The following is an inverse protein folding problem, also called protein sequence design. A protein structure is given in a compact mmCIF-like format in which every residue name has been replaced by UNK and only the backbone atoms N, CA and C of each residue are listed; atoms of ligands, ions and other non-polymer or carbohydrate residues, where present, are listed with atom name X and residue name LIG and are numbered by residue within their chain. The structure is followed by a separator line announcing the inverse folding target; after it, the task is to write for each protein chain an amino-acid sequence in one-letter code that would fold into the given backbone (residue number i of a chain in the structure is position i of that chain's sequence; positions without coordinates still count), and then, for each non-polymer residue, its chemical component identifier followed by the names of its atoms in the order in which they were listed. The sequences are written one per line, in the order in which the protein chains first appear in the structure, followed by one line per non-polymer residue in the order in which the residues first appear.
data_IF_945475415067
#
_entry.id   IF_945475415067
#
_cell.length_a   1.000
_cell.length_b   1.000
_cell.length_c   1.000
_cell.angle_alpha   90.00
_cell.angle_beta   90.00
_cell.angle_gamma   90.00
#
_symmetry.space_group_name_H-M   'P 1'
#
loop_
_entity.id
_entity.type
_entity.pdbx_description
1 polymer ?
#
# COMPACT_ATOMS: atom_id res chain seq x y z
N UNK A 1 -55.03 4.95 41.09
CA UNK A 1 -53.98 3.81 39.91
C UNK A 1 -52.76 4.55 39.70
N UNK A 2 -51.30 4.02 40.29
CA UNK A 2 -50.18 4.96 40.64
C UNK A 2 -49.26 4.13 39.90
N UNK A 3 -48.53 4.56 38.63
CA UNK A 3 -47.15 3.49 38.11
C UNK A 3 -46.31 3.89 38.89
N UNK A 4 -45.26 3.12 39.31
CA UNK A 4 -43.85 2.90 40.06
C UNK A 4 -43.05 3.19 39.04
N UNK A 5 -42.65 4.38 38.75
CA UNK A 5 -41.09 4.40 38.09
C UNK A 5 -40.19 3.40 38.21
N UNK A 6 -39.36 2.68 37.49
CA UNK A 6 -38.61 1.90 38.34
C UNK A 6 -37.36 2.49 37.59
N UNK A 7 -36.44 3.06 38.74
CA UNK A 7 -34.68 3.82 38.62
C UNK A 7 -33.84 2.64 38.57
N UNK A 8 -33.74 2.53 36.90
CA UNK A 8 -32.56 1.70 36.62
C UNK A 8 -31.04 2.60 37.38
N UNK A 9 -30.22 2.25 38.06
CA UNK A 9 -29.06 2.41 38.32
C UNK A 9 -28.27 2.36 37.82
N UNK A 10 -27.64 3.11 37.26
CA UNK A 10 -26.32 2.67 36.31
C UNK A 10 -25.03 2.38 37.15
N UNK A 11 -24.41 0.83 37.17
CA UNK A 11 -23.53 1.11 37.75
C UNK A 11 -21.95 1.79 37.72
N UNK A 12 -22.13 2.47 38.49
CA UNK A 12 -20.53 3.64 38.95
C UNK A 12 -19.15 3.09 38.88
N UNK A 13 -18.38 2.50 37.67
CA UNK A 13 -17.10 2.09 37.74
C UNK A 13 -16.20 3.18 38.69
N UNK A 14 -15.21 2.53 39.85
CA UNK A 14 -14.65 3.96 40.20
C UNK A 14 -13.03 3.26 40.14
N UNK A 15 -12.94 4.09 39.48
CA UNK A 15 -10.94 3.60 39.24
C UNK A 15 -10.43 4.09 41.04
N UNK A 16 -9.76 2.67 41.05
CA UNK A 16 -8.97 2.65 42.12
C UNK A 16 -7.79 3.02 41.48
N UNK A 17 -7.10 4.19 42.14
CA UNK A 17 -5.42 4.18 41.40
C UNK A 17 -4.37 3.36 42.38
N UNK A 18 -4.49 2.32 41.67
CA UNK A 18 -3.45 1.40 42.54
C UNK A 18 -1.80 2.13 42.57
N UNK A 19 -1.58 2.71 43.61
CA UNK A 19 0.04 3.37 43.86
C UNK A 19 0.99 2.24 44.21
N UNK A 20 1.04 0.82 43.82
CA UNK A 20 1.93 0.01 43.81
C UNK A 20 2.82 -0.25 42.49
N UNK A 21 4.09 -0.04 42.28
CA UNK A 21 4.96 -0.81 41.15
C UNK A 21 4.72 -2.15 41.21
N UNK A 22 3.82 -2.74 40.87
CA UNK A 22 3.71 -4.51 40.90
C UNK A 22 3.54 -4.42 39.45
N UNK A 23 4.68 -4.39 38.36
CA UNK A 23 5.05 -4.89 36.85
C UNK A 23 3.47 -5.73 36.44
N UNK A 24 2.73 -5.33 36.06
CA UNK A 24 1.27 -5.48 35.73
C UNK A 24 1.25 -7.09 34.75
N UNK A 25 2.53 -7.47 34.22
CA UNK A 25 2.27 -8.20 32.84
C UNK A 25 3.52 -9.41 33.41
N UNK A 26 3.42 -9.89 34.76
CA UNK A 26 4.15 -11.19 35.41
C UNK A 26 4.07 -12.52 34.72
N UNK A 27 3.77 -12.81 33.24
CA UNK A 27 2.88 -13.98 32.61
C UNK A 27 4.34 -14.88 32.78
N UNK A 28 3.96 -16.51 33.37
CA UNK A 28 4.91 -16.93 33.26
C UNK A 28 5.73 -17.55 32.23
N UNK A 29 5.09 -18.01 31.42
CA UNK A 29 5.65 -17.69 29.98
C UNK A 29 7.20 -16.73 29.05
N UNK A 30 6.92 -15.34 30.23
CA UNK A 30 7.92 -14.36 29.85
C UNK A 30 9.13 -14.82 30.81
N UNK A 31 8.83 -15.58 31.60
CA UNK A 31 10.22 -15.64 32.00
C UNK A 31 11.02 -16.86 31.46
N UNK A 32 10.89 -17.25 30.15
CA UNK A 32 11.73 -18.23 29.40
C UNK A 32 12.99 -17.87 29.14
N UNK A 33 13.29 -16.62 28.99
CA UNK A 33 14.76 -15.93 29.11
C UNK A 33 14.92 -15.54 30.23
N UNK A 34 16.09 -15.96 31.23
CA UNK A 34 16.72 -15.61 32.67
C UNK A 34 17.04 -14.27 32.08
N UNK A 35 17.21 -13.09 32.13
CA UNK A 35 18.24 -12.23 32.32
C UNK A 35 19.50 -12.20 32.83
N UNK A 36 19.79 -13.36 31.95
CA UNK A 36 21.67 -13.62 32.37
C UNK A 36 22.14 -12.67 31.79
N UNK A 37 22.48 -11.52 32.80
CA UNK A 37 24.11 -10.49 32.46
C UNK A 37 23.83 -10.00 31.59
N UNK A 38 23.67 -8.23 31.74
CA UNK A 38 23.57 -7.34 30.89
C UNK A 38 24.69 -7.53 30.49
N UNK A 39 25.36 -8.20 29.81
CA UNK A 39 26.55 -7.45 28.81
C UNK A 39 26.62 -6.25 28.81
N UNK A 40 27.65 -4.84 29.24
CA UNK A 40 27.52 -3.80 28.66
C UNK A 40 26.90 -3.48 27.19
N UNK A 41 26.06 -2.99 27.02
CA UNK A 41 25.40 -2.44 25.73
C UNK A 41 26.71 -1.93 24.82
N UNK A 42 26.78 -3.41 23.86
CA UNK A 42 28.39 -2.74 22.75
C UNK A 42 27.43 -1.64 22.06
N UNK A 43 28.06 -0.50 21.88
CA UNK A 43 27.53 0.24 21.23
C UNK A 43 27.23 -0.11 19.95
N UNK A 44 25.55 0.31 19.44
CA UNK A 44 25.49 -0.11 18.26
C UNK A 44 26.48 0.11 16.76
N UNK A 45 26.66 -0.77 16.47
CA UNK A 45 27.89 -0.51 15.31
C UNK A 45 26.84 -0.10 14.28
N UNK A 46 27.15 1.54 13.29
CA UNK A 46 26.63 1.92 12.95
C UNK A 46 25.67 1.35 11.88
N UNK A 47 24.64 0.98 11.76
CA UNK A 47 23.65 -0.20 10.73
C UNK A 47 24.03 0.77 9.39
N UNK A 48 24.84 0.19 8.74
CA UNK A 48 25.16 0.19 7.40
C UNK A 48 23.50 0.22 6.67
N UNK A 49 22.45 0.91 6.43
CA UNK A 49 20.82 0.81 5.80
C UNK A 49 21.51 0.26 4.48
N UNK A 50 21.04 -1.66 4.45
CA UNK A 50 21.60 -2.53 3.64
C UNK A 50 20.62 -1.58 2.57
N UNK A 51 21.30 -1.26 1.38
CA UNK A 51 20.64 -1.07 0.06
C UNK A 51 19.86 -2.32 -0.86
N UNK A 52 18.26 -2.44 -0.09
CA UNK A 52 17.35 -3.08 -1.16
C UNK A 52 17.37 -2.61 -2.17
N UNK A 53 17.81 -3.73 -2.94
CA UNK A 53 17.64 -3.37 -4.68
C UNK A 53 16.13 -4.41 -4.76
N UNK A 54 15.76 -3.79 -5.29
CA UNK A 54 14.32 -4.18 -5.79
C UNK A 54 14.45 -4.78 -7.52
N UNK A 55 14.41 -6.23 -7.16
CA UNK A 55 14.53 -7.04 -8.46
C UNK A 55 13.03 -6.54 -9.08
N UNK A 56 13.09 -5.81 -10.21
CA UNK A 56 11.69 -4.95 -11.07
C UNK A 56 11.06 -6.31 -11.56
N UNK A 57 9.88 -6.50 -10.96
CA UNK A 57 8.67 -7.57 -11.00
C UNK A 57 8.52 -7.96 -12.33
N UNK A 58 8.85 -7.00 -13.63
CA UNK A 58 8.94 -7.77 -14.78
C UNK A 58 10.12 -8.34 -16.16
N UNK A 59 10.76 -8.87 -15.05
CA UNK A 59 11.52 -9.66 -15.69
C UNK A 59 11.02 -11.15 -16.32
N UNK A 60 10.10 -10.97 -16.51
CA UNK A 60 9.39 -12.04 -16.94
C UNK A 60 10.23 -12.74 -18.18
N UNK A 61 11.09 -13.35 -17.33
CA UNK A 61 12.02 -14.21 -17.89
C UNK A 61 11.22 -15.72 -17.91
N UNK A 62 10.88 -16.56 -18.75
CA UNK A 62 10.35 -17.70 -18.79
C UNK A 62 11.11 -18.58 -17.67
N UNK A 63 10.89 -19.37 -17.24
CA UNK A 63 11.35 -20.31 -15.72
C UNK A 63 12.42 -20.65 -16.57
N UNK A 64 13.53 -20.21 -17.14
CA UNK A 64 14.74 -20.71 -17.66
C UNK A 64 15.86 -19.87 -17.36
N UNK A 65 16.75 -20.08 -16.19
CA UNK A 65 17.91 -19.09 -15.02
C UNK A 65 18.99 -19.09 -16.21
N UNK A 66 18.83 -18.00 -17.39
CA UNK A 66 19.36 -17.15 -17.97
C UNK A 66 19.37 -16.13 -17.52
N UNK A 67 20.60 -15.62 -17.33
CA UNK A 67 20.73 -14.03 -16.50
C UNK A 67 20.59 -12.65 -17.94
N UNK A 68 20.06 -12.03 -17.40
CA UNK A 68 19.32 -10.82 -18.01
C UNK A 68 20.98 -9.71 -18.37
N UNK A 69 21.56 -10.57 -18.85
CA UNK A 69 23.28 -9.73 -19.78
C UNK A 69 22.43 -9.24 -21.05
N UNK A 70 21.26 -8.32 -21.36
CA UNK A 70 20.91 -7.78 -22.12
C UNK A 70 20.75 -6.30 -21.76
N UNK A 71 20.76 -5.63 -22.80
CA UNK A 71 20.87 -4.27 -23.05
C UNK A 71 19.29 -3.71 -22.64
N UNK A 72 18.45 -4.66 -22.80
CA UNK A 72 16.74 -4.62 -22.05
C UNK A 72 16.22 -4.88 -21.16
N UNK A 73 17.33 -4.73 -20.14
CA UNK A 73 16.86 -4.65 -18.74
C UNK A 73 16.66 -3.71 -18.04
N UNK A 74 14.80 -3.39 -17.74
CA UNK A 74 14.14 -2.28 -17.19
C UNK A 74 15.42 -1.93 -15.68
N UNK A 75 16.11 -0.85 -15.75
CA UNK A 75 16.60 0.06 -15.08
C UNK A 75 15.93 0.73 -14.07
N UNK A 76 15.90 -0.19 -12.42
CA UNK A 76 15.43 0.46 -11.35
C UNK A 76 15.69 2.13 -11.18
N UNK A 77 14.73 3.13 -11.12
CA UNK A 77 14.84 3.77 -10.84
C UNK A 77 14.52 4.75 -9.31
N UNK A 78 15.44 5.66 -8.77
CA UNK A 78 14.94 6.38 -7.47
C UNK A 78 14.00 7.44 -7.23
N UNK A 79 13.05 7.15 -6.57
CA UNK A 79 11.91 8.02 -6.50
C UNK A 79 12.21 9.30 -6.64
N UNK A 80 13.44 10.61 -6.36
CA UNK A 80 13.69 11.57 -6.38
C UNK A 80 14.23 11.41 -7.98
N UNK A 81 13.99 10.65 -8.55
CA UNK A 81 14.87 11.14 -10.51
C UNK A 81 13.18 11.07 -11.08
N UNK A 82 12.21 10.73 -10.14
CA UNK A 82 10.88 10.75 -10.75
C UNK A 82 9.91 11.87 -10.65
N UNK A 83 9.02 11.92 -11.56
CA UNK A 83 7.71 12.99 -11.37
C UNK A 83 7.19 12.88 -10.02
N UNK A 84 6.92 13.90 -9.31
CA UNK A 84 5.65 14.18 -8.47
C UNK A 84 4.71 13.12 -8.07
N UNK A 85 4.75 12.23 -7.34
CA UNK A 85 3.58 11.23 -6.53
C UNK A 85 2.15 11.21 -6.85
N UNK A 86 2.67 11.67 -6.12
CA UNK A 86 0.57 12.67 -5.68
C UNK A 86 -0.21 12.85 -7.30
N UNK A 87 0.36 13.41 -8.13
CA UNK A 87 0.36 14.23 -9.17
C UNK A 87 0.67 13.29 -10.27
N UNK A 88 1.23 12.85 -10.13
CA UNK A 88 0.93 11.11 -11.36
C UNK A 88 0.28 10.05 -10.89
N UNK A 89 -0.08 9.94 -9.77
CA UNK A 89 -0.93 8.78 -8.94
C UNK A 89 -2.59 9.24 -9.56
N UNK A 90 -2.59 10.71 -9.07
CA UNK A 90 -4.42 11.63 -9.54
C UNK A 90 -4.37 11.62 -10.77
N UNK A 91 -3.03 12.09 -11.64
CA UNK A 91 -3.44 11.81 -13.73
C UNK A 91 -4.01 10.25 -14.15
N UNK A 92 -3.06 9.07 -13.57
CA UNK A 92 -3.25 8.09 -13.75
C UNK A 92 -4.54 7.40 -13.48
N UNK A 93 -4.87 7.59 -12.12
CA UNK A 93 -6.09 7.23 -11.58
C UNK A 93 -7.69 8.21 -12.26
N UNK A 94 -7.29 9.48 -12.55
CA UNK A 94 -8.44 10.39 -13.87
C UNK A 94 -8.67 9.10 -14.90
N UNK A 95 -7.25 8.95 -15.61
CA UNK A 95 -7.09 7.84 -17.04
C UNK A 95 -7.85 7.22 -16.79
N UNK A 96 -7.72 6.14 -15.70
CA UNK A 96 -8.24 4.83 -15.43
C UNK A 96 -9.60 4.38 -15.30
N UNK A 97 -10.24 5.91 -14.78
CA UNK A 97 -11.51 6.02 -14.37
C UNK A 97 -12.04 6.23 -16.14
N UNK A 98 -11.50 6.97 -16.47
CA UNK A 98 -12.54 7.45 -17.61
C UNK A 98 -11.93 6.31 -18.85
N UNK A 99 -11.05 5.21 -18.95
CA UNK A 99 -11.12 4.18 -20.21
C UNK A 99 -12.38 2.99 -19.06
N UNK A 100 -12.05 2.73 -18.07
CA UNK A 100 -13.54 2.27 -17.16
C UNK A 100 -15.07 2.30 -17.84
N UNK A 101 -14.84 3.90 -18.00
CA UNK A 101 -16.35 4.81 -18.11
C UNK A 101 -16.32 4.86 -19.75
N UNK A 102 -15.45 3.96 -20.69
CA UNK A 102 -15.95 4.19 -21.55
C UNK A 102 -15.41 5.39 -22.47
N UNK A 103 -14.64 6.33 -21.83
CA UNK A 103 -14.68 7.46 -22.08
C UNK A 103 -13.29 7.93 -22.86
N UNK A 104 -11.94 7.14 -22.58
CA UNK A 104 -11.09 7.51 -22.74
C UNK A 104 -10.58 6.30 -23.39
N UNK A 105 -9.25 5.88 -24.56
CA UNK A 105 -8.82 4.92 -25.17
C UNK A 105 -7.44 4.01 -23.98
N UNK A 106 -7.83 2.95 -24.37
CA UNK A 106 -6.39 2.46 -23.40
C UNK A 106 -5.24 2.49 -23.77
N UNK A 107 -4.88 2.94 -25.05
CA UNK A 107 -3.40 3.10 -25.63
C UNK A 107 -2.99 4.55 -24.67
N UNK A 108 -3.74 5.02 -24.31
CA UNK A 108 -2.88 6.42 -23.44
C UNK A 108 -2.14 6.01 -22.42
N UNK A 109 -2.70 4.64 -21.64
CA UNK A 109 -2.20 4.48 -20.37
C UNK A 109 -0.55 2.93 -20.90
N UNK A 110 -0.76 2.97 -22.52
CA UNK A 110 -0.03 1.82 -22.90
C UNK A 110 1.42 2.01 -22.17
N UNK A 111 2.25 3.06 -21.98
CA UNK A 111 3.39 3.28 -21.77
C UNK A 111 3.53 3.50 -20.11
N UNK A 112 2.38 3.54 -19.21
CA UNK A 112 2.55 3.68 -17.94
C UNK A 112 2.27 2.42 -17.06
N UNK A 113 2.16 1.30 -17.55
CA UNK A 113 1.06 0.41 -17.23
C UNK A 113 2.04 -1.29 -17.94
N UNK A 114 2.32 -2.01 -16.86
CA UNK A 114 3.29 -3.40 -17.37
C UNK A 114 2.44 -4.04 -18.34
N UNK A 115 2.84 -4.56 -19.07
CA UNK A 115 2.12 -5.20 -20.14
C UNK A 115 0.65 -6.33 -19.73
N UNK A 116 1.26 -7.01 -18.49
CA UNK A 116 -0.48 -7.92 -17.96
C UNK A 116 -1.79 -6.88 -17.73
N UNK A 117 -1.15 -5.64 -16.88
CA UNK A 117 -1.67 -4.81 -16.39
C UNK A 117 -2.89 -4.11 -17.62
N UNK A 118 -1.53 -3.62 -18.80
CA UNK A 118 -1.93 -3.19 -19.98
C UNK A 118 -3.73 -3.86 -20.64
N UNK A 119 -3.25 -5.15 -20.75
CA UNK A 119 -4.36 -6.16 -21.45
C UNK A 119 -5.52 -6.15 -20.88
N UNK A 120 -5.35 -6.63 -18.94
CA UNK A 120 -6.64 -6.22 -17.92
C UNK A 120 -7.37 -4.90 -18.51
N UNK A 121 -6.81 -4.12 -18.63
CA UNK A 121 -7.27 -2.76 -18.75
C UNK A 121 -8.20 -2.81 -20.01
N UNK A 122 -7.67 -3.17 -21.19
CA UNK A 122 -8.43 -3.23 -22.44
C UNK A 122 -9.83 -3.90 -22.01
N UNK A 123 -9.82 -4.91 -21.28
CA UNK A 123 -10.77 -6.30 -21.03
C UNK A 123 -11.56 -5.62 -20.67
N UNK A 124 -11.17 -4.40 -19.21
CA UNK A 124 -12.15 -3.82 -18.31
C UNK A 124 -12.73 -1.66 -18.93
N UNK A 125 -12.19 -2.49 -20.20
CA UNK A 125 -13.13 -1.35 -21.07
C UNK A 125 -14.43 -1.24 -21.18
N UNK A 126 -14.81 0.24 -20.81
CA UNK A 126 -16.41 -0.09 -20.95
C UNK A 126 -17.02 -0.40 -19.52
N UNK A 127 -16.18 -1.04 -18.62
CA UNK A 127 -17.25 -2.01 -17.77
C UNK A 127 -17.85 -1.13 -17.04
N UNK A 128 -17.56 0.01 -16.65
CA UNK A 128 -18.74 1.14 -15.36
C UNK A 128 -19.32 1.59 -16.12
N UNK A 129 -20.67 1.62 -15.94
CA UNK A 129 -21.84 2.67 -16.51
C UNK A 129 -21.45 4.12 -16.22
N UNK A 130 -20.83 4.27 -14.78
CA UNK A 130 -20.54 5.62 -14.21
C UNK A 130 -18.88 5.94 -14.20
N UNK A 131 -18.77 6.83 -14.37
CA UNK A 131 -17.26 7.54 -14.21
C UNK A 131 -16.92 7.62 -12.41
N UNK A 132 -16.41 7.09 -11.64
CA UNK A 132 -15.93 7.21 -10.33
C UNK A 132 -15.73 8.31 -10.53
N UNK A 133 -15.22 8.63 -8.76
CA UNK A 133 -15.43 10.17 -8.61
C UNK A 133 -14.68 9.90 -7.69
N UNK A 134 -13.06 9.93 -7.49
CA UNK A 134 -11.76 10.16 -6.59
C UNK A 134 -12.33 11.10 -5.31
N UNK A 135 -12.53 10.27 -4.21
CA UNK A 135 -12.79 10.43 -2.73
C UNK A 135 -11.21 11.07 -1.97
N UNK A 136 -10.53 10.09 -2.02
CA UNK A 136 -8.86 9.88 -1.17
C UNK A 136 -8.06 9.30 -1.92
N UNK A 137 -7.07 9.36 -1.93
CA UNK A 137 -5.53 8.85 -2.47
C UNK A 137 -4.70 8.49 -1.24
N UNK A 138 -4.56 7.63 -0.29
CA UNK A 138 -3.53 7.04 0.26
C UNK A 138 -2.03 6.45 -0.54
N UNK A 139 -1.05 6.96 -0.12
CA UNK A 139 -0.36 6.45 -0.81
C UNK A 139 1.32 6.17 0.56
N UNK A 140 1.93 4.81 0.00
CA UNK A 140 2.97 4.43 0.82
C UNK A 140 3.95 4.29 -0.08
N UNK A 141 5.05 4.85 0.35
CA UNK A 141 6.70 4.36 -0.17
C UNK A 141 7.44 3.43 0.47
N UNK A 142 6.77 2.42 0.71
CA UNK A 142 7.41 1.32 1.19
C UNK A 142 9.36 1.32 1.28
N UNK A 143 9.55 1.02 -0.16
CA UNK A 143 11.20 1.61 -0.66
C UNK A 143 11.09 1.93 -1.69
N UNK A 144 12.56 2.66 -2.20
CA UNK A 144 13.00 3.74 -2.95
C UNK A 144 12.63 3.33 -4.53
N UNK A 145 11.66 3.95 -5.40
CA UNK A 145 11.26 4.04 -6.10
C UNK A 145 9.97 2.96 -6.69
N UNK A 146 9.53 2.52 -5.20
CA UNK A 146 8.41 1.45 -4.90
C UNK A 146 7.17 2.62 -4.33
N UNK A 147 5.94 2.68 -4.79
CA UNK A 147 4.61 2.97 -4.38
C UNK A 147 3.48 2.16 -4.58
N UNK A 148 2.75 2.18 -3.04
CA UNK A 148 1.64 1.69 -3.24
C UNK A 148 0.31 2.95 -2.66
N UNK A 149 -0.32 2.71 -3.78
CA UNK A 149 -1.20 3.96 -3.29
C UNK A 149 -2.69 2.93 -3.61
N UNK A 150 -3.55 3.34 -1.94
CA UNK A 150 -5.15 2.99 -2.00
C UNK A 150 -5.87 4.38 -2.68
N UNK A 151 -6.73 4.09 -3.63
CA UNK A 151 -7.39 5.37 -4.32
C UNK A 151 -9.19 4.91 -3.65
N UNK A 152 -10.03 5.33 -2.86
CA UNK A 152 -11.08 5.38 -2.80
C UNK A 152 -12.03 6.16 -4.11
N UNK A 153 -12.85 5.31 -4.58
CA UNK A 153 -13.68 5.60 -5.60
C UNK A 153 -15.22 5.97 -5.15
N UNK A 154 -15.73 6.89 -5.77
CA UNK A 154 -17.20 6.70 -6.01
C UNK A 154 -17.86 6.43 -7.05
N UNK A 155 -18.61 5.32 -7.42
CA UNK A 155 -19.29 4.99 -8.76
C UNK A 155 -21.29 4.97 -8.26
N UNK A 156 -21.49 6.18 -8.52
CA UNK A 156 -23.22 6.43 -8.21
C UNK A 156 -22.71 6.42 -6.46
N UNK A 157 -23.56 5.43 -5.85
CA UNK A 157 -24.08 5.50 -4.49
C UNK A 157 -23.24 3.90 -3.94
N UNK A 158 -22.04 3.69 -4.73
CA UNK A 158 -20.76 2.78 -4.29
C UNK A 158 -19.52 3.39 -4.14
N UNK A 159 -19.14 2.63 -2.65
CA UNK A 159 -17.86 3.48 -2.69
C UNK A 159 -16.85 1.94 -2.97
N UNK A 160 -16.06 1.78 -3.30
CA UNK A 160 -14.93 0.64 -3.97
C UNK A 160 -13.34 1.58 -3.71
N UNK A 161 -12.31 0.85 -3.58
CA UNK A 161 -11.14 1.26 -3.35
C UNK A 161 -10.54 0.81 -4.51
N UNK A 162 -9.66 1.52 -5.09
CA UNK A 162 -9.08 0.84 -6.03
C UNK A 162 -7.41 0.57 -5.29
N UNK A 163 -6.47 -0.45 -5.43
CA UNK A 163 -5.14 -0.51 -4.91
C UNK A 163 -4.16 -0.52 -6.79
N UNK A 164 -3.18 0.51 -6.22
CA UNK A 164 -2.18 0.42 -7.40
C UNK A 164 -0.55 0.55 -7.01
N UNK A 165 0.00 -0.32 -7.51
CA UNK A 165 1.26 -0.34 -7.33
C UNK A 165 2.38 0.39 -8.14
N UNK A 166 2.48 1.84 -8.31
CA UNK A 166 4.17 1.82 -9.21
C UNK A 166 5.31 1.43 -8.45
N UNK A 167 6.02 1.06 -9.81
CA UNK A 167 7.46 1.06 -10.08
C UNK A 167 8.37 1.74 -10.62
N UNK A 168 9.58 2.57 -9.99
CA UNK A 168 10.61 3.32 -10.87
C UNK A 168 10.83 2.42 -11.93
N UNK A 169 10.67 2.78 -13.03
CA UNK A 169 11.80 2.40 -14.53
C UNK A 169 12.07 2.75 -14.93
N UNK A 170 13.34 3.09 -15.80
CA UNK A 170 13.49 3.75 -16.96
C UNK A 170 13.07 5.33 -16.74
N UNK A 171 12.79 5.89 -15.67
CA UNK A 171 13.46 7.35 -15.51
C UNK A 171 11.36 7.46 -15.75
N UNK A 172 10.44 6.30 -14.95
CA UNK A 172 8.85 7.06 -15.19
C UNK A 172 8.62 5.55 -14.06
N UNK A 173 7.34 6.31 -13.33
CA UNK A 173 6.58 5.61 -12.74
C UNK A 173 5.91 4.31 -13.58
N UNK A 174 5.98 3.39 -13.36
CA UNK A 174 5.40 1.94 -14.10
C UNK A 174 4.16 1.80 -13.12
N UNK A 175 2.64 1.48 -13.75
CA UNK A 175 1.66 0.53 -12.73
C UNK A 175 2.14 -1.09 -13.22
N UNK A 176 2.01 -1.39 -12.24
CA UNK A 176 3.13 -3.42 -12.21
C UNK A 176 1.66 -4.00 -11.82
N UNK A 177 0.48 -3.41 -10.66
CA UNK A 177 -0.58 -4.06 -9.93
C UNK A 177 -1.56 -2.95 -10.06
N UNK A 178 -2.61 -3.67 -10.15
CA UNK A 178 -3.80 -2.66 -10.63
C UNK A 178 -5.09 -3.88 -10.12
N UNK A 179 -6.22 -3.44 -8.84
CA UNK A 179 -7.01 -4.01 -8.49
C UNK A 179 -8.08 -3.29 -7.86
N UNK A 180 -9.33 -2.99 -8.16
CA UNK A 180 -10.64 -2.68 -8.08
C UNK A 180 -11.61 -3.93 -7.30
N UNK A 181 -11.56 -3.17 -5.84
CA UNK A 181 -11.84 -4.23 -4.73
C UNK A 181 -13.54 -3.24 -4.28
#
# INVERSE_FOLDING_TARGET
MVAAMTIHSSPSFTLVSSTEDQAMWSHPILDLYPQSHLEPAREPLPVQKAKLYLVPSHCDKNYGGEDCDGEDCPIPTSASELPELHAWTMTFAVALLEIWGGRRQPAQLMARCHRVIYNELIRKTGSQKEIGKIRTIYQSQPLDGICESTITVRFGERLRAITIRFEGVDGRWLCTELDLI
#
